data_IF_520570682819
#
_entry.id   IF_520570682819
#
_cell.length_a   1.000
_cell.length_b   1.000
_cell.length_c   1.000
_cell.angle_alpha   90.00
_cell.angle_beta   90.00
_cell.angle_gamma   90.00
#
_symmetry.space_group_name_H-M   'P 1'
#
loop_
_entity.id
_entity.type
_entity.pdbx_description
1 polymer ?
#
# COMPACT_ATOMS: atom_id res chain seq x y z
N UNK A 1 -5.11 2.50 -10.55
CA UNK A 1 -5.32 3.63 -9.76
C UNK A 1 -6.51 5.00 -9.75
N UNK A 2 -7.17 4.59 -8.46
CA UNK A 2 -8.12 6.24 -9.03
C UNK A 2 -7.79 6.66 -7.72
N UNK A 3 -8.16 7.98 -8.10
CA UNK A 3 -7.93 9.36 -7.58
C UNK A 3 -6.87 9.79 -6.88
N UNK A 4 -7.21 9.43 -4.84
CA UNK A 4 -6.23 9.99 -4.40
C UNK A 4 -4.61 9.42 -4.26
N UNK A 5 -4.58 7.88 -4.36
CA UNK A 5 -2.95 7.04 -4.08
C UNK A 5 -2.28 7.81 -5.33
N UNK A 6 -3.07 7.99 -6.70
CA UNK A 6 -1.96 8.32 -7.93
C UNK A 6 -1.29 9.42 -8.16
N UNK A 7 -2.41 10.80 -7.26
CA UNK A 7 -1.84 11.87 -6.62
C UNK A 7 -1.13 11.97 -6.09
N UNK A 8 -0.76 11.60 -4.86
CA UNK A 8 0.23 11.16 -4.20
C UNK A 8 1.34 10.66 -4.70
N UNK A 9 1.01 9.82 -5.24
CA UNK A 9 2.34 8.90 -6.21
C UNK A 9 3.21 10.23 -7.00
N UNK A 10 2.51 10.70 -7.74
CA UNK A 10 2.92 12.14 -8.37
C UNK A 10 3.58 13.46 -7.51
N UNK A 11 2.81 13.74 -6.54
CA UNK A 11 3.56 14.72 -5.57
C UNK A 11 4.40 14.29 -5.18
N UNK A 12 5.08 12.79 -4.39
CA UNK A 12 6.02 12.53 -4.28
C UNK A 12 7.25 12.14 -5.17
N UNK A 13 7.22 12.29 -6.21
CA UNK A 13 8.04 11.63 -7.02
C UNK A 13 8.31 13.26 -8.22
N UNK A 14 7.55 13.87 -8.75
CA UNK A 14 7.32 14.56 -9.75
C UNK A 14 7.03 16.38 -9.39
N UNK A 15 5.97 16.59 -8.82
CA UNK A 15 5.75 17.57 -8.32
C UNK A 15 5.65 18.21 -7.13
N UNK A 16 6.45 18.88 -6.04
CA UNK A 16 6.13 19.37 -4.78
C UNK A 16 5.18 20.69 -5.29
N UNK A 17 4.10 20.35 -5.22
CA UNK A 17 2.89 21.54 -5.19
C UNK A 17 2.29 22.22 -4.22
N UNK A 18 3.48 22.46 -2.86
CA UNK A 18 3.59 22.72 -1.51
C UNK A 18 2.38 22.13 -0.93
N UNK A 19 2.55 21.06 -0.74
CA UNK A 19 1.29 19.93 -0.21
C UNK A 19 2.43 19.72 1.02
N UNK A 20 2.21 19.84 2.07
CA UNK A 20 2.64 19.13 3.43
C UNK A 20 3.00 17.63 2.94
N UNK A 21 3.61 17.08 3.33
CA UNK A 21 3.47 15.74 3.79
C UNK A 21 2.78 15.26 4.86
N UNK A 22 2.74 16.33 6.08
CA UNK A 22 1.59 15.67 7.24
C UNK A 22 -0.02 15.91 6.60
N UNK A 23 -0.49 16.64 4.85
CA UNK A 23 -1.62 16.94 4.44
C UNK A 23 -2.10 15.33 3.70
N UNK A 24 -0.54 15.10 3.51
CA UNK A 24 -0.98 13.85 2.32
C UNK A 24 -1.06 12.62 3.35
N UNK A 25 -0.31 12.78 4.40
CA UNK A 25 -0.61 11.19 5.15
C UNK A 25 -1.89 10.73 5.96
N UNK A 26 -2.55 12.04 5.93
CA UNK A 26 -3.99 12.56 6.59
C UNK A 26 -4.79 11.43 5.67
N UNK A 27 -4.89 11.40 4.53
CA UNK A 27 -5.70 11.01 3.14
C UNK A 27 -5.54 9.43 3.77
N UNK A 28 -4.87 8.46 4.10
CA UNK A 28 -4.47 7.37 4.28
C UNK A 28 -5.63 7.17 6.07
N UNK A 29 -6.18 8.13 6.21
CA UNK A 29 -6.85 7.47 7.98
C UNK A 29 -8.60 7.52 7.01
N UNK A 30 -8.12 6.49 6.50
CA UNK A 30 -9.62 6.09 6.16
C UNK A 30 -10.29 4.61 6.93
N UNK A 31 -11.41 4.41 7.22
CA UNK A 31 -11.88 3.32 7.76
C UNK A 31 -11.58 1.99 7.60
N UNK A 32 -12.06 1.70 6.09
CA UNK A 32 -11.69 0.49 5.44
C UNK A 32 -11.51 0.96 3.78
N UNK A 33 -11.41 -0.58 3.13
CA UNK A 33 -11.54 -0.14 1.84
C UNK A 33 -12.19 -1.52 1.69
N UNK A 34 -12.83 -2.15 0.74
CA UNK A 34 -13.84 -3.42 -0.06
C UNK A 34 -12.81 -4.05 -0.90
N UNK A 35 -11.89 -3.54 -1.80
CA UNK A 35 -11.37 -3.74 -2.79
C UNK A 35 -9.29 -3.99 -2.16
N UNK A 36 -8.99 -5.02 -2.24
CA UNK A 36 -7.65 -5.26 -1.89
C UNK A 36 -6.62 -5.07 -3.14
N UNK A 37 -6.82 -5.32 -4.53
CA UNK A 37 -6.32 -5.09 -5.23
C UNK A 37 -5.51 -3.98 -5.49
N UNK A 38 -4.58 -3.84 -6.42
CA UNK A 38 -3.44 -2.58 -6.93
C UNK A 38 -4.36 -1.75 -7.78
N UNK A 39 -4.81 -2.21 -8.69
CA UNK A 39 -6.14 -1.23 -9.35
C UNK A 39 -6.85 0.03 -8.49
N UNK A 40 -7.61 -0.83 -8.01
CA UNK A 40 -8.87 0.15 -6.90
C UNK A 40 -8.92 -0.01 -5.66
N UNK A 41 -7.89 -0.95 -5.13
CA UNK A 41 -7.61 -1.79 -3.70
C UNK A 41 -6.59 -1.01 -2.95
N UNK A 42 -6.69 -1.75 -2.05
CA UNK A 42 -5.53 -1.08 -0.81
C UNK A 42 -3.83 -1.71 -1.20
N UNK A 43 -3.56 -2.78 -1.90
CA UNK A 43 -2.53 -2.64 -2.49
C UNK A 43 -1.77 -1.36 -3.32
N UNK A 44 -2.90 -1.52 -4.02
CA UNK A 44 -2.45 0.17 -4.82
C UNK A 44 -2.92 1.60 -3.73
N UNK A 45 -3.53 1.31 -2.86
CA UNK A 45 -3.71 2.64 -1.85
C UNK A 45 -2.33 3.08 -1.08
N UNK A 46 -1.59 1.47 -0.77
CA UNK A 46 -0.58 1.85 -0.23
C UNK A 46 0.67 1.82 -1.14
N UNK A 47 0.80 1.90 -1.95
CA UNK A 47 2.51 1.55 -3.55
C UNK A 47 2.51 3.18 -2.82
N UNK A 48 1.70 4.21 -2.99
CA UNK A 48 3.02 5.40 -2.94
C UNK A 48 3.94 5.17 -1.53
N UNK A 49 3.42 4.84 -0.08
CA UNK A 49 3.95 5.40 0.51
C UNK A 49 5.17 3.88 0.99
N UNK A 50 5.03 2.89 0.41
CA UNK A 50 6.28 1.96 -0.75
C UNK A 50 7.33 2.82 -0.95
N UNK A 51 6.53 2.98 -1.85
CA UNK A 51 8.23 3.51 -2.62
C UNK A 51 8.46 5.01 -2.27
N UNK A 52 7.80 5.68 -1.89
CA UNK A 52 8.11 7.10 -1.03
C UNK A 52 9.23 6.55 0.23
N UNK A 53 9.24 5.77 0.88
CA UNK A 53 10.26 4.87 1.73
C UNK A 53 11.09 4.19 0.97
N UNK A 54 10.95 3.57 -0.11
CA UNK A 54 11.96 2.79 -0.94
C UNK A 54 13.12 4.03 -1.04
N UNK A 55 12.32 4.85 -1.74
CA UNK A 55 13.26 5.95 -2.36
C UNK A 55 13.46 7.12 -1.39
N UNK A 56 13.62 6.90 -0.34
CA UNK A 56 13.95 8.39 1.10
C UNK A 56 12.95 9.59 0.63
N UNK A 57 11.92 9.46 0.37
CA UNK A 57 11.12 10.49 -0.06
C UNK A 57 10.34 10.86 1.39
N UNK A 58 9.59 10.56 2.43
CA UNK A 58 9.25 10.90 3.48
C UNK A 58 10.45 11.36 4.75
N UNK A 59 10.15 12.89 5.13
CA UNK A 59 10.99 12.97 6.39
C UNK A 59 9.73 12.16 7.70
N UNK A 60 9.02 11.76 7.69
CA UNK A 60 8.44 11.09 9.40
C UNK A 60 7.98 10.07 8.68
N UNK A 61 8.81 9.01 8.54
CA UNK A 61 9.22 7.79 8.41
C UNK A 61 8.58 6.57 9.56
N UNK A 62 8.24 7.18 11.06
CA UNK A 62 7.86 6.54 11.81
C UNK A 62 6.32 6.72 11.44
N UNK A 63 5.67 7.71 11.61
CA UNK A 63 4.15 7.48 10.68
C UNK A 63 3.92 6.96 9.34
N UNK A 64 4.69 6.93 8.81
CA UNK A 64 4.48 6.22 7.37
C UNK A 64 4.36 4.97 7.30
N UNK A 65 5.72 4.09 8.62
CA UNK A 65 5.39 2.80 9.00
C UNK A 65 4.51 2.73 9.66
N UNK A 66 4.12 3.36 10.63
CA UNK A 66 3.12 3.08 11.48
C UNK A 66 1.32 2.87 10.84
N UNK A 67 1.51 3.43 9.22
CA UNK A 67 0.10 3.72 8.76
C UNK A 67 0.34 2.41 7.48
N UNK A 68 1.22 1.96 7.51
CA UNK A 68 1.92 0.65 6.29
C UNK A 68 1.39 -0.61 7.71
N UNK A 69 1.98 -0.87 8.42
CA UNK A 69 1.59 -2.01 9.37
C UNK A 69 0.09 -1.56 9.48
N UNK A 70 -0.88 -1.16 9.85
CA UNK A 70 -2.30 -1.05 9.89
C UNK A 70 -2.78 -1.57 9.00
N UNK A 71 -2.22 -1.63 7.97
CA UNK A 71 -2.58 -1.62 6.31
C UNK A 71 -2.68 -2.99 6.00
N UNK A 72 -0.69 -3.51 6.01
CA UNK A 72 -0.39 -4.95 5.88
C UNK A 72 -1.46 -6.09 7.18
N UNK A 73 -1.99 -5.35 8.68
CA UNK A 73 -2.65 -6.31 9.29
C UNK A 73 -4.07 -6.49 8.46
N UNK A 74 -4.18 -5.38 8.12
CA UNK A 74 -5.96 -5.16 7.48
C UNK A 74 -5.86 -6.23 5.91
N UNK A 75 -4.95 -6.47 5.27
CA UNK A 75 -4.98 -7.04 4.41
C UNK A 75 -5.01 -8.80 4.85
N UNK A 76 -4.24 -8.63 5.82
CA UNK A 76 -3.91 -10.93 6.63
C UNK A 76 -5.01 -10.63 7.04
N UNK A 77 -5.76 -10.05 7.47
CA UNK A 77 -7.54 -9.76 7.98
C UNK A 77 -8.34 -10.84 7.17
N UNK A 78 -8.24 -9.67 5.79
CA UNK A 78 -8.99 -9.91 4.98
C UNK A 78 -8.90 -11.39 3.43
N UNK A 79 -7.86 -12.21 4.33
CA UNK A 79 -7.22 -13.09 3.65
C UNK A 79 -8.25 -14.36 3.73
N UNK A 80 -8.80 -15.04 2.76
CA UNK A 80 -10.48 -15.72 3.02
C UNK A 80 -10.41 -16.53 1.58
N UNK A 81 -11.37 -17.68 2.38
CA UNK A 81 -11.36 -19.09 1.24
C UNK A 81 -12.85 -18.61 0.52
N UNK A 82 -12.89 -18.47 -0.95
CA UNK A 82 -14.28 -18.73 -1.41
C UNK A 82 -14.10 -19.92 -2.30
N UNK A 83 -15.34 -20.94 -2.56
CA UNK A 83 -15.39 -21.96 -3.62
C UNK A 83 -14.17 -23.06 -3.46
N UNK A 84 -13.21 -23.11 -2.39
CA UNK A 84 -12.14 -23.68 -2.83
C UNK A 84 -11.12 -22.70 -2.84
N UNK A 85 -11.31 -22.18 -3.61
CA UNK A 85 -10.06 -20.88 -3.88
C UNK A 85 -9.59 -19.91 -2.81
N UNK A 86 -8.79 -19.65 -2.28
CA UNK A 86 -7.81 -19.10 -1.24
C UNK A 86 -7.05 -17.48 -1.91
N UNK A 87 -7.37 -16.41 -1.09
CA UNK A 87 -7.19 -15.02 -1.52
C UNK A 87 -7.76 -14.06 -1.00
N UNK A 88 -7.37 -13.15 -1.72
CA UNK A 88 -7.92 -11.76 -0.84
C UNK A 88 -9.46 -11.45 -2.65
N UNK A 89 -10.43 -10.95 -2.08
CA UNK A 89 -11.50 -9.93 -2.53
C UNK A 89 -11.03 -9.22 -3.29
N UNK A 90 -11.36 -8.87 -4.80
CA UNK A 90 -10.93 -8.20 -5.59
C UNK A 90 -11.83 -7.83 -6.29
N UNK A 91 -12.01 -6.75 -7.07
CA UNK A 91 -12.98 -5.89 -7.65
C UNK A 91 -14.58 -5.77 -7.10
N UNK A 92 -15.00 -5.27 -7.70
CA UNK A 92 -16.28 -4.68 -6.93
C UNK A 92 -17.33 -6.24 -6.64
N UNK A 93 -16.69 -7.30 -6.82
CA UNK A 93 -17.30 -8.73 -6.55
C UNK A 93 -16.35 -9.17 -5.34
N UNK A 94 -17.22 -10.59 -4.81
CA UNK A 94 -16.48 -11.10 -3.73
C UNK A 94 -15.76 -12.52 -4.06
N UNK A 95 -15.52 -11.95 -5.47
CA UNK A 95 -14.23 -13.24 -6.36
C UNK A 95 -12.87 -13.15 -5.95
N UNK A 96 -12.07 -14.16 -6.03
CA UNK A 96 -10.72 -13.96 -6.18
C UNK A 96 -10.41 -14.28 -7.67
N UNK A 97 -9.05 -13.26 -7.55
CA UNK A 97 -8.30 -12.91 -9.13
C UNK A 97 -7.01 -13.20 -8.72
N UNK A 98 -6.05 -13.86 -9.69
CA UNK A 98 -4.67 -13.72 -9.36
C UNK A 98 -4.33 -12.82 -10.54
N UNK A 99 -5.04 -11.88 -11.13
CA UNK A 99 -3.96 -11.07 -12.09
C UNK A 99 -2.94 -9.85 -11.01
N UNK A 100 -2.40 -8.91 -11.57
CA UNK A 100 -1.55 -8.06 -11.51
C UNK A 100 -2.42 -6.86 -10.83
N UNK A 101 -3.53 -6.53 -11.46
CA UNK A 101 -4.52 -5.97 -11.20
C UNK A 101 -5.09 -5.62 -9.78
N UNK A 102 -5.92 -6.59 -10.05
CA UNK A 102 -6.88 -6.93 -8.77
C UNK A 102 -6.64 -7.80 -8.25
N UNK A 103 -6.42 -9.20 -8.78
CA UNK A 103 -5.88 -10.38 -8.00
C UNK A 103 -4.66 -10.26 -7.20
N UNK A 104 -4.52 -11.50 -6.49
CA UNK A 104 -3.41 -12.02 -5.58
C UNK A 104 -2.46 -11.83 -5.65
N UNK A 105 -1.93 -12.06 -7.59
CA UNK A 105 -0.83 -11.83 -7.68
C UNK A 105 -0.01 -10.28 -7.57
N UNK A 106 -0.42 -9.20 -7.45
CA UNK A 106 -0.57 -7.96 -7.49
C UNK A 106 -0.58 -7.55 -5.49
N UNK A 107 -1.00 -8.42 -5.35
CA UNK A 107 -1.30 -8.47 -3.43
C UNK A 107 -0.32 -9.07 -2.85
N UNK A 108 0.36 -10.25 -3.27
CA UNK A 108 1.33 -10.67 -2.85
C UNK A 108 2.67 -9.89 -3.20
N UNK A 109 2.58 -9.30 -4.07
CA UNK A 109 4.03 -7.88 -4.70
C UNK A 109 4.11 -7.29 -4.43
N UNK A 110 3.25 -6.41 -3.62
CA UNK A 110 2.89 -5.09 -2.71
C UNK A 110 3.21 -5.81 -1.23
N UNK A 111 3.06 -6.98 -0.33
CA UNK A 111 3.02 -7.61 0.68
C UNK A 111 4.74 -8.34 0.47
N UNK A 112 5.15 -8.01 -0.63
CA UNK A 112 6.90 -8.28 -0.31
C UNK A 112 7.75 -7.38 -0.45
N UNK A 113 7.26 -6.38 -1.07
CA UNK A 113 8.03 -4.83 -1.59
C UNK A 113 7.73 -4.12 -0.27
N UNK A 114 6.22 -4.18 0.72
CA UNK A 114 6.62 -3.98 1.86
C UNK A 114 7.74 -4.61 2.78
N UNK A 115 7.87 -6.29 2.84
CA UNK A 115 8.75 -6.57 3.58
C UNK A 115 10.41 -5.95 3.74
N UNK A 116 10.28 -5.92 2.38
CA UNK A 116 11.81 -5.17 1.83
C UNK A 116 12.28 -4.04 2.95
N UNK A 117 10.97 -2.70 2.74
CA UNK A 117 10.93 -1.51 2.99
C UNK A 117 10.96 -1.19 4.86
N UNK A 118 10.16 -2.27 4.89
CA UNK A 118 9.57 -2.38 6.61
C UNK A 118 11.05 -2.75 7.24
N UNK A 119 12.19 -3.73 6.46
CA UNK A 119 13.24 -4.57 7.40
C UNK A 119 14.43 -3.70 7.46
N UNK A 120 14.42 -2.55 6.51
CA UNK A 120 15.88 -2.04 6.54
C UNK A 120 16.32 -1.56 7.90
N UNK A 121 15.56 -1.85 8.23
CA UNK A 121 16.71 -0.94 10.23
C UNK A 121 17.82 -1.85 10.80
N UNK A 122 17.73 -2.86 9.88
CA UNK A 122 19.40 -3.74 10.38
C UNK A 122 20.40 -3.30 9.39
N UNK A 123 20.21 -2.72 8.60
CA UNK A 123 21.59 -2.43 7.31
C UNK A 123 22.04 -0.78 7.59
N UNK A 124 21.27 0.34 7.97
CA UNK A 124 22.23 1.92 8.08
C UNK A 124 22.77 1.85 8.91
N UNK A 125 23.03 1.02 10.10
CA UNK A 125 24.14 1.29 11.15
C UNK A 125 25.43 0.98 11.03
N UNK A 126 26.24 1.30 10.08
CA UNK A 126 27.49 1.19 9.88
C UNK A 126 27.92 2.23 8.62
N UNK A 127 27.91 3.37 8.86
CA UNK A 127 29.03 3.69 8.26
C UNK A 127 29.50 5.30 9.05
#
# INVERSE_FOLDING_TARGET
MTGGAGAILYCLFCNDLGISQSTLLKQYDVPFMVNNGISYGIAGFILPLLLGLKYNKFHDIKIVKKILKRWEKYIQENFIENDGYWGWSSDQGLNIHDDIGSGNVGILMMLDIMSEVMNDEGKRSTN
#
